data_IF_439061117891
#
_entry.id   IF_439061117891
#
_cell.length_a   1.000
_cell.length_b   1.000
_cell.length_c   1.000
_cell.angle_alpha   90.00
_cell.angle_beta   90.00
_cell.angle_gamma   90.00
#
_symmetry.space_group_name_H-M   'P 1'
#
loop_
_entity.id
_entity.type
_entity.pdbx_description
1 polymer ?
#
# COMPACT_ATOMS: atom_id res chain seq x y z
N UNK A 1 -2.28 26.86 41.85
CA UNK A 1 -1.76 27.22 40.71
C UNK A 1 -2.51 26.29 39.59
N UNK A 2 -3.06 26.90 38.96
CA UNK A 2 -4.00 26.44 37.79
C UNK A 2 -3.06 25.93 36.87
N UNK A 3 -2.99 24.25 36.17
CA UNK A 3 -2.41 23.44 35.58
C UNK A 3 -3.51 23.79 33.69
N UNK A 4 -2.70 24.27 33.21
CA UNK A 4 -3.49 24.55 32.10
C UNK A 4 -3.32 23.74 30.53
N UNK A 5 -4.07 22.38 31.02
CA UNK A 5 -4.16 21.34 30.22
C UNK A 5 -4.13 21.77 28.89
N UNK A 6 -3.35 21.96 27.73
CA UNK A 6 -3.24 21.98 26.24
C UNK A 6 -3.78 20.85 25.52
N UNK A 7 -4.92 20.46 25.13
CA UNK A 7 -5.12 19.36 23.70
C UNK A 7 -4.79 19.58 22.72
N UNK A 8 -3.47 19.34 21.85
CA UNK A 8 -3.25 19.71 21.06
C UNK A 8 -3.82 18.70 19.79
N UNK A 9 -4.51 19.27 18.69
CA UNK A 9 -5.07 18.03 17.44
C UNK A 9 -4.23 18.57 16.15
N UNK A 10 -3.75 17.97 15.55
CA UNK A 10 -2.10 17.44 14.55
C UNK A 10 -3.58 18.67 13.53
N UNK A 11 -2.48 19.80 13.80
CA UNK A 11 -3.12 21.06 12.69
C UNK A 11 -2.08 20.97 11.32
N UNK A 12 -2.55 20.68 9.90
CA UNK A 12 -1.94 20.84 9.02
C UNK A 12 -1.78 22.23 8.35
N UNK A 13 -0.10 22.91 8.42
CA UNK A 13 -0.13 24.31 7.36
C UNK A 13 -0.69 24.06 6.25
N UNK A 14 -1.95 24.72 5.76
CA UNK A 14 -2.39 24.87 4.16
C UNK A 14 -2.04 26.69 4.90
N UNK A 15 -1.08 27.39 4.24
CA UNK A 15 -1.13 29.17 4.11
C UNK A 15 -2.35 29.57 2.84
N UNK A 16 -2.90 30.23 3.77
CA UNK A 16 -3.12 32.00 3.17
C UNK A 16 -3.37 32.86 4.63
N UNK A 17 -3.12 33.93 4.98
CA UNK A 17 -3.81 35.13 4.94
C UNK A 17 -3.87 35.71 6.41
N UNK A 18 -3.20 36.29 7.19
CA UNK A 18 -3.00 37.35 8.43
C UNK A 18 -4.09 37.02 9.60
N UNK A 19 -3.16 37.46 10.37
CA UNK A 19 -3.41 37.14 11.72
C UNK A 19 -2.78 36.27 12.68
N UNK A 20 -1.80 35.63 12.48
CA UNK A 20 -1.10 34.85 13.59
C UNK A 20 -0.61 35.73 14.40
N UNK A 21 -1.35 35.93 15.73
CA UNK A 21 -0.21 36.20 16.81
C UNK A 21 1.48 35.53 17.14
N UNK A 22 2.40 36.13 17.11
CA UNK A 22 3.65 35.58 16.84
C UNK A 22 3.79 34.79 18.57
N UNK A 23 3.23 33.84 18.76
CA UNK A 23 3.71 33.17 20.13
C UNK A 23 5.12 32.69 20.19
N UNK A 24 5.97 33.89 20.78
CA UNK A 24 6.91 34.16 21.47
C UNK A 24 7.53 33.35 22.55
N UNK A 25 6.81 32.31 22.95
CA UNK A 25 7.16 31.53 24.13
C UNK A 25 7.80 29.80 24.03
N UNK A 26 8.96 29.67 24.66
CA UNK A 26 9.50 28.24 24.56
C UNK A 26 7.94 26.91 24.14
N UNK A 27 8.59 26.37 22.78
CA UNK A 27 7.54 25.32 22.75
C UNK A 27 8.24 23.85 22.52
N UNK A 28 7.60 22.79 23.02
CA UNK A 28 8.16 21.57 22.74
C UNK A 28 7.84 21.38 21.41
N UNK A 29 8.28 21.12 20.34
CA UNK A 29 7.94 20.19 19.30
C UNK A 29 8.28 19.23 18.78
N UNK A 30 7.48 17.87 18.85
CA UNK A 30 7.90 16.37 19.36
C UNK A 30 7.21 15.61 17.85
N UNK A 31 8.26 15.10 17.66
CA UNK A 31 8.52 13.92 16.26
C UNK A 31 8.56 12.59 16.41
N UNK A 32 7.45 11.40 16.66
CA UNK A 32 8.01 10.12 16.79
C UNK A 32 8.56 9.70 15.49
N UNK A 33 9.92 8.77 15.55
CA UNK A 33 10.63 8.72 14.19
C UNK A 33 10.98 6.77 14.01
N UNK A 34 10.34 6.03 15.24
CA UNK A 34 10.32 4.99 14.91
C UNK A 34 9.27 4.33 15.43
N UNK A 35 8.73 3.59 15.28
CA UNK A 35 8.20 3.03 13.57
C UNK A 35 7.95 3.59 12.49
N UNK A 36 8.19 3.51 10.87
CA UNK A 36 7.56 4.44 10.16
C UNK A 36 6.15 4.92 10.34
N UNK A 37 5.79 6.07 10.96
CA UNK A 37 4.58 6.45 10.95
C UNK A 37 3.99 7.10 9.60
N UNK A 38 2.64 6.72 9.05
CA UNK A 38 2.49 7.57 8.03
C UNK A 38 1.99 9.26 8.35
N UNK A 39 2.18 10.00 8.20
CA UNK A 39 2.12 11.69 8.57
C UNK A 39 0.98 11.65 8.60
N UNK A 40 -0.01 11.64 7.66
CA UNK A 40 -1.55 11.48 7.11
C UNK A 40 -2.43 11.24 8.30
N UNK A 41 -1.75 9.78 8.69
CA UNK A 41 -2.88 8.80 9.50
C UNK A 41 -2.07 8.86 11.44
N UNK A 42 -1.35 9.39 11.22
CA UNK A 42 -0.15 9.28 12.66
C UNK A 42 -0.70 7.59 12.92
N UNK A 43 -0.47 6.59 11.98
CA UNK A 43 -0.59 5.41 12.39
C UNK A 43 1.01 4.83 11.75
N UNK A 44 1.32 3.72 12.27
CA UNK A 44 2.63 2.82 12.08
C UNK A 44 1.86 1.41 11.45
N UNK A 45 2.66 1.00 10.62
CA UNK A 45 2.44 -0.57 10.15
C UNK A 45 3.63 -1.57 11.14
N UNK A 46 3.29 -3.11 11.48
CA UNK A 46 4.86 -3.51 11.47
C UNK A 46 4.32 -4.74 11.79
N UNK A 47 5.25 -6.01 11.86
CA UNK A 47 4.60 -7.67 11.74
C UNK A 47 5.09 -7.95 13.21
N UNK A 48 4.40 -9.35 13.08
CA UNK A 48 4.42 -9.75 13.94
C UNK A 48 6.06 -9.99 14.41
N UNK A 49 6.67 -10.43 13.14
CA UNK A 49 8.14 -10.62 13.28
C UNK A 49 9.10 -9.62 13.46
N UNK A 50 8.71 -8.21 13.03
CA UNK A 50 9.57 -7.26 13.74
C UNK A 50 9.98 -6.60 14.99
N UNK A 51 10.62 -5.99 15.20
CA UNK A 51 11.40 -5.58 16.96
C UNK A 51 11.01 -4.32 16.29
N UNK A 52 10.46 -3.33 17.30
CA UNK A 52 10.14 -2.06 17.21
C UNK A 52 10.77 -1.76 18.42
N UNK A 53 11.15 -0.37 17.87
CA UNK A 53 12.21 0.60 18.77
C UNK A 53 11.25 2.39 18.52
N UNK A 54 11.09 2.54 19.42
CA UNK A 54 10.28 3.92 19.76
C UNK A 54 10.85 5.11 19.99
N UNK A 55 11.22 5.46 18.70
CA UNK A 55 12.01 7.03 19.34
C UNK A 55 11.26 8.35 18.93
N UNK A 56 11.74 9.26 19.73
CA UNK A 56 11.26 10.42 19.64
C UNK A 56 11.98 11.59 19.56
N UNK A 57 11.63 12.89 18.73
CA UNK A 57 12.47 14.07 18.78
C UNK A 57 11.73 15.11 19.64
N UNK A 58 12.73 16.08 20.22
CA UNK A 58 12.17 16.76 21.17
C UNK A 58 12.86 17.86 20.72
N UNK A 59 12.61 18.99 20.72
CA UNK A 59 13.35 20.52 20.54
C UNK A 59 12.51 21.38 20.92
N UNK A 60 13.12 22.25 21.79
CA UNK A 60 13.05 23.15 22.81
C UNK A 60 12.63 22.95 24.49
N UNK A 61 13.16 23.37 25.24
CA UNK A 61 13.49 23.38 26.97
C UNK A 61 14.96 22.70 27.49
N UNK A 62 15.45 23.35 28.46
CA UNK A 62 16.52 22.97 28.83
C UNK A 62 16.89 21.63 29.78
N UNK A 63 15.30 21.55 30.37
CA UNK A 63 15.42 20.55 31.18
C UNK A 63 13.73 19.73 31.17
N UNK A 64 14.06 18.30 30.64
CA UNK A 64 12.61 17.60 30.01
C UNK A 64 12.72 16.74 30.28
N UNK A 65 11.75 16.05 31.24
CA UNK A 65 11.23 14.58 31.44
C UNK A 65 10.86 13.90 30.29
N UNK A 66 11.00 12.83 29.78
CA UNK A 66 10.80 12.07 28.50
C UNK A 66 10.22 10.90 28.93
N UNK A 67 8.82 10.12 28.48
CA UNK A 67 8.13 8.72 29.17
C UNK A 67 7.32 8.90 27.66
N UNK A 68 7.58 7.37 27.66
CA UNK A 68 6.97 6.08 26.65
C UNK A 68 5.84 5.73 27.16
N UNK A 69 4.97 5.52 27.00
CA UNK A 69 3.58 4.74 27.59
C UNK A 69 3.16 4.31 26.06
N UNK A 70 2.68 2.83 26.25
CA UNK A 70 2.20 1.82 25.06
C UNK A 70 1.08 1.13 26.28
N UNK A 71 -0.10 1.32 25.25
CA UNK A 71 -1.53 0.66 26.03
C UNK A 71 -1.70 1.10 27.45
N UNK A 72 -0.93 2.09 27.85
CA UNK A 72 -1.36 2.72 29.61
C UNK A 72 0.17 1.93 30.34
N UNK A 73 0.93 1.34 29.78
CA UNK A 73 2.29 0.77 30.55
C UNK A 73 3.15 1.76 29.95
N UNK A 74 4.08 1.85 31.23
CA UNK A 74 5.48 2.45 30.59
C UNK A 74 6.44 2.20 30.35
N UNK A 75 6.75 1.73 29.26
CA UNK A 75 8.07 1.21 28.34
C UNK A 75 9.39 2.04 28.37
N UNK A 76 9.42 3.18 28.71
CA UNK A 76 10.95 3.90 28.38
C UNK A 76 10.63 5.19 29.30
N UNK A 77 11.83 5.69 30.05
CA UNK A 77 12.11 6.72 30.39
C UNK A 77 13.58 7.71 30.01
N UNK A 78 12.92 8.09 28.33
CA UNK A 78 13.72 8.65 27.77
C UNK A 78 13.14 8.99 26.08
N UNK A 79 14.05 9.27 25.33
CA UNK A 79 14.10 9.89 23.99
C UNK A 79 13.59 8.49 23.00
N UNK A 80 14.01 6.95 23.42
CA UNK A 80 14.32 6.12 22.74
C UNK A 80 13.89 4.92 23.79
N UNK A 81 13.61 3.73 23.47
CA UNK A 81 12.67 2.93 24.22
C UNK A 81 13.41 1.50 24.14
N UNK A 82 13.97 0.67 24.72
CA UNK A 82 14.31 -0.70 24.46
C UNK A 82 13.91 -1.38 23.51
N UNK A 83 14.23 -2.58 22.44
CA UNK A 83 13.36 -3.09 21.21
C UNK A 83 12.45 -3.95 22.01
N UNK A 84 11.04 -3.82 21.22
CA UNK A 84 9.80 -4.30 21.79
C UNK A 84 9.33 -5.36 20.81
N UNK A 85 9.60 -6.95 20.77
CA UNK A 85 8.38 -7.18 19.42
C UNK A 85 6.90 -7.54 20.11
N UNK A 86 6.34 -7.53 19.25
CA UNK A 86 4.47 -7.92 19.34
C UNK A 86 4.68 -9.55 18.38
N UNK A 87 4.08 -10.34 19.66
CA UNK A 87 4.42 -11.44 19.09
C UNK A 87 2.93 -11.69 18.71
N UNK A 88 1.91 -10.89 18.46
CA UNK A 88 0.31 -11.19 18.39
C UNK A 88 -0.07 -9.90 17.45
N UNK A 89 -1.30 -10.06 16.90
CA UNK A 89 -1.42 -8.89 15.64
C UNK A 89 -2.75 -8.54 17.06
N UNK A 90 -2.66 -7.12 16.63
CA UNK A 90 -3.88 -6.14 17.03
C UNK A 90 -3.11 -4.75 16.88
N UNK A 91 -3.92 -4.00 17.87
CA UNK A 91 -3.65 -2.33 17.96
C UNK A 91 -2.91 -2.06 19.39
N UNK A 92 -2.11 -0.74 19.01
CA UNK A 92 -1.44 -0.91 20.18
C UNK A 92 -1.52 1.00 20.28
N UNK A 93 -1.87 1.63 21.08
CA UNK A 93 -1.62 2.86 21.48
C UNK A 93 -0.17 3.46 22.08
N UNK A 94 0.70 3.80 21.10
CA UNK A 94 2.02 4.32 21.94
C UNK A 94 1.84 5.75 21.78
N UNK A 95 2.31 6.47 23.11
CA UNK A 95 1.86 7.87 23.68
C UNK A 95 3.71 8.08 23.93
N UNK A 96 3.91 8.92 23.40
CA UNK A 96 5.33 9.65 23.84
C UNK A 96 4.64 11.28 24.79
N UNK A 97 5.22 11.38 26.19
CA UNK A 97 5.41 12.51 26.59
C UNK A 97 6.76 13.05 26.59
N UNK A 98 6.85 14.82 26.44
CA UNK A 98 7.97 15.30 27.30
C UNK A 98 7.22 16.61 28.09
N UNK A 99 7.82 16.96 29.15
CA UNK A 99 7.31 17.88 30.00
C UNK A 99 8.73 18.67 31.02
N UNK A 100 8.60 19.71 31.24
CA UNK A 100 9.69 20.66 31.85
C UNK A 100 8.70 21.38 33.35
N UNK A 101 9.24 22.31 33.27
CA UNK A 101 8.86 22.68 34.76
C UNK A 101 7.27 23.94 34.31
N UNK A 102 7.18 23.62 32.80
CA UNK A 102 6.08 25.51 32.26
C UNK A 102 5.38 24.44 31.22
N UNK A 103 5.75 23.12 30.49
CA UNK A 103 4.96 22.85 29.49
C UNK A 103 4.79 21.23 29.94
N UNK A 104 3.83 20.59 29.40
CA UNK A 104 3.55 18.94 29.38
C UNK A 104 3.54 18.94 27.68
N UNK A 105 3.47 18.39 26.87
CA UNK A 105 3.11 17.82 25.71
C UNK A 105 3.33 16.15 25.17
N UNK A 106 2.35 15.88 24.33
CA UNK A 106 2.53 14.50 23.70
C UNK A 106 2.72 14.49 22.61
N UNK A 107 2.61 13.14 21.89
CA UNK A 107 2.65 12.94 20.82
C UNK A 107 1.63 11.48 20.96
N UNK A 108 0.88 10.73 19.57
CA UNK A 108 0.33 9.28 19.86
C UNK A 108 0.20 8.95 18.20
N UNK A 109 0.63 7.49 18.64
CA UNK A 109 0.82 6.90 17.10
C UNK A 109 0.09 5.84 17.72
N UNK A 110 -1.05 5.52 16.50
CA UNK A 110 -1.32 3.90 16.46
C UNK A 110 -0.67 2.59 15.94
N UNK A 111 0.10 1.79 16.39
CA UNK A 111 0.60 0.77 15.97
C UNK A 111 -0.14 -0.05 15.72
N UNK A 112 -0.29 -0.69 14.42
CA UNK A 112 -1.07 -2.09 14.02
C UNK A 112 -0.06 -3.25 13.57
N UNK A 113 -0.49 -3.95 14.33
CA UNK A 113 0.72 -5.45 14.67
C UNK A 113 -0.26 -6.38 13.46
N UNK A 114 0.41 -6.46 12.60
CA UNK A 114 -0.10 -7.53 11.15
C UNK A 114 0.69 -8.59 11.04
N UNK A 115 0.40 -10.01 10.68
CA UNK A 115 0.70 -11.12 9.93
C UNK A 115 2.07 -11.02 8.86
N UNK A 116 1.15 -10.48 7.56
CA UNK A 116 2.16 -10.18 6.49
C UNK A 116 1.42 -9.11 5.72
N UNK A 117 2.81 -8.36 5.44
CA UNK A 117 2.62 -7.61 4.25
C UNK A 117 3.63 -7.41 2.97
N UNK A 118 3.14 -7.64 1.94
CA UNK A 118 3.91 -7.57 0.83
C UNK A 118 4.18 -6.06 0.34
N UNK A 119 5.28 -5.79 0.60
CA UNK A 119 5.57 -4.20 0.19
C UNK A 119 7.22 -4.47 -1.22
N UNK A 120 7.23 -5.68 -0.90
CA UNK A 120 8.53 -6.26 -1.95
C UNK A 120 9.33 -5.65 -2.25
N UNK A 121 9.82 -4.63 -0.80
CA UNK A 121 11.45 -4.06 -0.75
C UNK A 121 12.46 -4.86 -0.23
N UNK A 122 11.58 -6.37 0.45
CA UNK A 122 12.47 -7.30 0.66
C UNK A 122 13.13 -7.77 -0.51
N UNK A 123 12.54 -7.74 -1.46
CA UNK A 123 13.20 -7.93 -2.61
C UNK A 123 14.88 -7.85 -3.39
N UNK A 124 15.52 -8.42 -4.05
CA UNK A 124 16.64 -7.57 -4.43
C UNK A 124 16.37 -7.10 -5.86
N UNK A 125 16.18 -5.92 -6.00
CA UNK A 125 16.66 -4.95 -7.53
C UNK A 125 17.25 -3.88 -7.80
N UNK A 126 18.14 -3.85 -8.90
CA UNK A 126 18.96 -2.40 -9.39
C UNK A 126 17.83 -1.58 -9.25
N UNK A 127 18.53 -0.38 -9.28
CA UNK A 127 17.38 0.98 -9.85
C UNK A 127 16.91 0.85 -11.01
N UNK A 128 15.45 1.52 -11.32
CA UNK A 128 15.20 1.16 -12.79
C UNK A 128 15.08 -0.08 -13.36
N UNK A 129 14.84 -1.27 -12.59
CA UNK A 129 14.86 -2.53 -13.07
C UNK A 129 13.51 -3.54 -13.04
N UNK A 130 13.73 -4.62 -13.11
CA UNK A 130 12.37 -5.26 -12.88
C UNK A 130 12.72 -6.80 -13.06
N UNK A 131 12.09 -7.89 -12.39
CA UNK A 131 12.19 -9.49 -12.51
C UNK A 131 10.72 -9.45 -12.55
N UNK A 132 10.73 -10.78 -13.66
CA UNK A 132 9.57 -11.45 -14.28
C UNK A 132 10.01 -13.00 -14.73
N UNK A 133 11.28 -13.36 -13.70
CA UNK A 133 11.51 -15.09 -13.79
C UNK A 133 12.83 -14.39 -14.75
N UNK A 134 13.49 -15.91 -14.39
CA UNK A 134 14.41 -16.52 -15.36
C UNK A 134 14.06 -17.17 -16.61
N UNK A 135 14.64 -17.22 -17.76
CA UNK A 135 13.92 -18.21 -18.90
C UNK A 135 14.15 -19.12 -19.11
N UNK A 136 13.02 -19.82 -17.63
CA UNK A 136 12.75 -21.30 -17.84
C UNK A 136 11.63 -21.77 -17.75
N UNK A 137 10.58 -22.18 -18.42
CA UNK A 137 9.23 -22.60 -18.74
C UNK A 137 8.92 -23.13 -17.81
N UNK A 138 9.33 -23.77 -16.53
CA UNK A 138 8.08 -24.09 -15.87
C UNK A 138 7.89 -22.76 -14.69
N UNK A 139 6.57 -22.88 -14.26
CA UNK A 139 6.22 -21.81 -12.98
C UNK A 139 7.00 -21.63 -12.32
N UNK A 140 7.02 -20.73 -11.64
CA UNK A 140 8.09 -20.43 -9.97
C UNK A 140 7.54 -19.88 -8.74
N UNK A 141 7.98 -19.50 -7.60
CA UNK A 141 7.69 -18.97 -7.18
C UNK A 141 8.30 -17.75 -6.16
N UNK A 142 7.95 -16.57 -5.77
CA UNK A 142 8.85 -15.54 -5.30
C UNK A 142 7.82 -15.54 -3.99
N UNK A 143 8.84 -14.58 -2.71
CA UNK A 143 8.29 -14.93 -1.86
C UNK A 143 8.63 -13.12 -1.15
N UNK A 144 7.52 -12.10 -1.28
CA UNK A 144 7.48 -10.82 -0.55
C UNK A 144 6.83 -10.98 0.76
N UNK A 145 7.28 -10.49 1.81
CA UNK A 145 6.55 -10.27 3.12
C UNK A 145 5.72 -11.39 3.96
N UNK A 146 6.56 -12.57 3.45
CA UNK A 146 5.81 -13.64 3.89
C UNK A 146 4.08 -14.55 3.08
N UNK A 147 4.44 -13.63 2.12
CA UNK A 147 3.82 -14.01 0.96
C UNK A 147 3.97 -14.79 -0.50
N UNK A 148 3.27 -15.82 -0.60
CA UNK A 148 4.23 -16.13 -2.63
C UNK A 148 2.99 -15.91 -3.47
N UNK A 149 3.85 -16.05 -4.41
CA UNK A 149 3.21 -15.03 -5.29
C UNK A 149 3.94 -16.57 -6.67
N UNK A 150 2.94 -16.64 -7.33
CA UNK A 150 2.98 -17.71 -8.87
C UNK A 150 3.96 -16.56 -9.68
N UNK A 151 5.07 -16.73 -10.63
CA UNK A 151 5.82 -16.36 -11.34
C UNK A 151 5.78 -17.60 -12.84
N UNK A 152 5.03 -17.32 -13.86
CA UNK A 152 5.05 -17.83 -14.98
C UNK A 152 6.11 -17.15 -15.85
N UNK A 153 7.33 -17.43 -15.72
CA UNK A 153 8.79 -16.85 -16.75
C UNK A 153 8.25 -16.80 -18.03
N UNK A 154 9.07 -16.10 -19.25
CA UNK A 154 8.22 -15.87 -20.35
C UNK A 154 9.12 -17.09 -21.30
N UNK A 155 8.71 -17.97 -22.15
CA UNK A 155 9.29 -19.07 -22.63
C UNK A 155 10.13 -18.57 -23.70
N UNK A 156 10.13 -17.61 -24.79
CA UNK A 156 11.03 -16.94 -25.51
C UNK A 156 10.76 -15.53 -26.06
N UNK A 157 9.67 -15.05 -25.51
CA UNK A 157 9.58 -13.24 -25.50
C UNK A 157 9.86 -12.59 -24.11
N UNK A 158 9.35 -11.54 -24.34
CA UNK A 158 8.91 -10.66 -22.88
C UNK A 158 7.89 -10.80 -22.45
N UNK A 159 7.06 -11.67 -22.74
CA UNK A 159 5.65 -11.77 -21.95
C UNK A 159 5.42 -12.99 -20.90
N UNK A 160 5.79 -12.51 -19.65
CA UNK A 160 5.77 -13.48 -18.40
C UNK A 160 4.03 -13.62 -17.80
N UNK A 161 3.71 -14.28 -17.18
CA UNK A 161 2.45 -14.74 -16.87
C UNK A 161 2.35 -14.64 -15.20
N UNK A 162 1.49 -14.06 -14.45
CA UNK A 162 0.84 -14.01 -13.15
C UNK A 162 1.41 -12.87 -12.37
N UNK A 163 2.24 -13.11 -11.70
CA UNK A 163 3.38 -11.50 -10.97
C UNK A 163 4.73 -11.71 -11.26
N UNK A 164 5.45 -10.63 -10.90
CA UNK A 164 6.34 -10.18 -10.98
C UNK A 164 6.81 -8.91 -9.97
N UNK A 165 7.85 -8.67 -10.14
CA UNK A 165 8.31 -7.20 -9.21
C UNK A 165 9.21 -6.04 -9.95
N UNK A 166 9.06 -4.68 -9.90
CA UNK A 166 9.55 -3.48 -10.52
C UNK A 166 9.58 -2.99 -9.72
N UNK A 167 10.68 -1.84 -10.26
CA UNK A 167 10.85 -0.37 -9.48
C UNK A 167 10.74 0.52 -10.47
N UNK A 168 10.27 0.48 -11.31
CA UNK A 168 9.62 1.30 -12.26
C UNK A 168 9.14 2.34 -12.45
N UNK A 169 8.84 3.62 -12.01
CA UNK A 169 8.03 4.38 -11.82
C UNK A 169 7.77 5.55 -12.47
N UNK A 170 8.87 5.62 -13.67
CA UNK A 170 9.14 6.64 -14.65
C UNK A 170 7.83 6.45 -15.78
N UNK A 171 6.75 7.02 -15.45
CA UNK A 171 5.45 7.04 -16.45
C UNK A 171 5.71 7.44 -17.86
N UNK A 172 7.10 8.13 -17.95
CA UNK A 172 7.04 9.02 -19.22
C UNK A 172 8.13 8.64 -20.19
N UNK A 173 8.72 7.56 -19.61
CA UNK A 173 9.63 6.43 -20.48
C UNK A 173 8.89 5.76 -21.27
N UNK A 174 9.01 5.22 -22.61
CA UNK A 174 8.36 4.65 -23.45
C UNK A 174 8.82 3.48 -23.39
N UNK A 175 10.07 2.91 -22.65
CA UNK A 175 11.25 1.72 -22.52
C UNK A 175 10.51 1.19 -21.08
N UNK A 176 9.92 1.73 -20.50
CA UNK A 176 9.14 1.71 -19.35
C UNK A 176 7.92 1.00 -18.78
N UNK A 177 7.29 1.14 -20.40
CA UNK A 177 5.86 1.14 -20.80
C UNK A 177 5.81 -0.54 -20.27
N UNK A 178 6.41 -1.30 -20.24
CA UNK A 178 5.90 -2.97 -19.82
C UNK A 178 5.56 -3.25 -18.40
N UNK A 179 6.72 -2.32 -17.80
CA UNK A 179 7.02 -3.27 -16.27
C UNK A 179 6.91 -2.18 -15.61
N UNK A 180 6.48 -0.96 -15.58
CA UNK A 180 6.45 0.10 -14.65
C UNK A 180 5.36 0.46 -14.06
N UNK A 181 4.88 1.22 -13.12
CA UNK A 181 3.73 2.12 -12.64
C UNK A 181 3.23 3.08 -13.18
N UNK A 182 1.74 3.43 -13.70
CA UNK A 182 1.82 4.59 -14.26
C UNK A 182 0.94 5.38 -13.15
N UNK A 183 1.94 5.89 -12.30
CA UNK A 183 1.65 7.25 -11.19
C UNK A 183 2.54 8.54 -11.80
N UNK A 184 1.82 9.34 -11.34
CA UNK A 184 1.58 10.95 -11.39
C UNK A 184 2.72 11.36 -10.72
N UNK A 185 2.85 11.35 -9.49
CA UNK A 185 4.02 11.65 -8.28
C UNK A 185 5.12 10.23 -8.52
N UNK A 186 6.31 10.74 -8.53
CA UNK A 186 7.25 9.94 -8.43
C UNK A 186 7.48 9.27 -6.38
N UNK A 187 7.33 7.52 -6.46
CA UNK A 187 8.08 7.25 -5.22
C UNK A 187 9.33 6.41 -5.85
N UNK A 188 9.71 6.19 -5.20
CA UNK A 188 11.25 5.19 -5.14
C UNK A 188 10.85 3.53 -4.28
N UNK A 189 9.68 3.39 -4.96
CA UNK A 189 9.47 1.64 -4.59
C UNK A 189 9.34 0.74 -5.05
N UNK A 190 9.37 -0.51 -4.70
CA UNK A 190 9.40 -1.39 -5.34
C UNK A 190 7.76 -2.15 -5.02
N UNK A 191 7.85 -2.65 -6.15
CA UNK A 191 6.09 -3.20 -6.50
C UNK A 191 5.82 -4.15 -7.07
N UNK A 192 4.70 -4.96 -7.27
CA UNK A 192 4.03 -6.91 -7.94
C UNK A 192 3.82 -6.02 -9.15
N UNK A 193 3.97 -6.23 -10.45
CA UNK A 193 3.29 -5.98 -11.44
C UNK A 193 3.09 -7.95 -11.70
N UNK A 194 1.22 -7.21 -12.58
CA UNK A 194 0.63 -8.47 -12.40
C UNK A 194 0.32 -8.53 -13.95
N UNK A 195 0.03 -9.42 -14.83
CA UNK A 195 -0.09 -9.65 -15.98
C UNK A 195 -1.01 -11.22 -16.38
N UNK A 196 -2.03 -11.00 -16.73
CA UNK A 196 -3.02 -12.11 -17.20
C UNK A 196 -2.58 -12.68 -18.74
N UNK A 197 -2.06 -14.12 -18.86
CA UNK A 197 -1.87 -14.42 -20.20
C UNK A 197 -3.24 -14.23 -21.28
N UNK A 198 -2.98 -13.67 -22.84
CA UNK A 198 -4.12 -13.75 -23.56
C UNK A 198 -5.22 -14.23 -23.35
N UNK A 199 -5.51 -15.85 -22.77
CA UNK A 199 -6.20 -16.59 -22.66
C UNK A 199 -6.72 -16.78 -21.10
N UNK A 200 -5.81 -16.29 -20.32
CA UNK A 200 -5.94 -16.42 -18.82
C UNK A 200 -7.06 -15.13 -18.41
N UNK A 201 -8.40 -16.05 -17.77
CA UNK A 201 -9.17 -15.16 -17.16
C UNK A 201 -9.01 -14.23 -16.07
N UNK A 202 -7.99 -14.96 -15.00
CA UNK A 202 -7.97 -14.85 -13.61
C UNK A 202 -6.38 -15.23 -13.51
N UNK A 203 -5.74 -14.58 -12.22
CA UNK A 203 -4.64 -14.27 -11.74
C UNK A 203 -4.78 -15.21 -10.30
N UNK A 204 -3.86 -15.79 -9.44
CA UNK A 204 -4.13 -16.24 -8.01
C UNK A 204 -3.33 -16.07 -6.92
N UNK A 205 -3.41 -15.31 -5.98
CA UNK A 205 -2.27 -15.56 -4.91
C UNK A 205 -3.02 -16.42 -3.89
N UNK A 206 -2.09 -17.42 -3.58
CA UNK A 206 -2.54 -18.64 -2.49
C UNK A 206 -1.74 -18.05 -1.09
N UNK A 207 -2.36 -18.38 0.39
CA UNK A 207 -2.15 -18.36 1.43
C UNK A 207 -1.91 -19.73 1.49
N UNK A 208 -0.61 -19.75 2.97
CA UNK A 208 -0.57 -20.88 3.49
C UNK A 208 -1.57 -21.46 4.54
N UNK A 209 -2.21 -19.95 4.92
CA UNK A 209 -3.75 -20.59 5.94
C UNK A 209 -4.62 -19.55 5.30
N UNK A 210 -5.75 -19.41 6.10
CA UNK A 210 -6.82 -19.30 6.21
C UNK A 210 -6.14 -16.91 6.48
N UNK A 211 -6.27 -16.02 5.59
CA UNK A 211 -6.03 -14.56 6.41
C UNK A 211 -7.15 -13.73 6.01
N UNK A 212 -7.48 -13.23 6.75
CA UNK A 212 -8.62 -11.34 6.69
C UNK A 212 -7.54 -10.42 5.56
N UNK A 213 -7.79 -11.00 4.04
CA UNK A 213 -6.84 -9.36 3.66
C UNK A 213 -7.73 -8.01 4.26
N UNK A 214 -6.56 -7.33 4.68
CA UNK A 214 -7.41 -6.06 5.07
C UNK A 214 -7.28 -4.90 3.77
N UNK A 215 -6.06 -4.34 3.05
CA UNK A 215 -5.84 -3.54 1.86
C UNK A 215 -4.87 -4.34 1.26
N UNK A 216 -4.97 -3.98 -0.30
CA UNK A 216 -3.81 -4.03 -0.81
C UNK A 216 -3.96 -2.39 -1.68
N UNK A 217 -2.79 -1.94 -1.91
CA UNK A 217 -2.37 -0.75 -2.82
C UNK A 217 -2.72 -0.98 -4.53
N UNK A 218 -2.93 -0.14 -5.66
CA UNK A 218 -3.61 -1.00 -7.09
C UNK A 218 -2.98 0.70 -7.87
N UNK A 219 -1.85 0.23 -8.65
CA UNK A 219 -2.15 1.09 -9.59
C UNK A 219 -1.68 0.77 -11.54
N UNK A 220 -2.27 1.50 -12.11
CA UNK A 220 -2.64 1.16 -13.50
C UNK A 220 -1.09 0.67 -14.14
N UNK A 221 -0.88 -0.30 -15.23
CA UNK A 221 0.65 -0.18 -15.98
C UNK A 221 0.76 0.65 -17.11
N UNK A 222 1.54 1.26 -17.41
CA UNK A 222 1.50 2.44 -18.44
C UNK A 222 1.36 2.01 -19.94
N UNK A 223 1.20 0.56 -20.26
CA UNK A 223 0.57 0.20 -21.42
C UNK A 223 -0.67 0.26 -21.70
N UNK A 224 -1.43 -0.41 -20.49
CA UNK A 224 -2.80 -0.33 -20.42
C UNK A 224 -3.38 1.26 -20.97
N UNK A 225 -2.71 2.18 -20.02
CA UNK A 225 -2.72 3.74 -20.07
C UNK A 225 -2.65 3.98 -21.95
N UNK A 226 -1.46 3.72 -22.37
CA UNK A 226 -1.24 4.37 -23.57
C UNK A 226 -2.14 3.15 -24.44
N UNK A 227 -2.51 1.88 -24.62
CA UNK A 227 -3.87 1.45 -24.83
C UNK A 227 -4.98 2.49 -25.10
N UNK A 228 -5.44 2.42 -23.88
CA UNK A 228 -6.50 3.50 -23.78
C UNK A 228 -7.01 4.54 -24.52
N UNK A 229 -5.64 5.17 -24.58
CA UNK A 229 -5.00 6.94 -25.59
C UNK A 229 -5.07 6.23 -26.70
N UNK A 230 -4.93 5.41 -27.06
CA UNK A 230 -4.57 4.87 -28.72
C UNK A 230 -3.58 5.21 -28.78
N UNK A 231 -2.37 5.38 -28.15
CA UNK A 231 -0.81 5.88 -28.35
C UNK A 231 0.07 5.15 -28.96
N UNK A 232 -0.21 3.43 -28.94
CA UNK A 232 -0.20 1.93 -29.68
C UNK A 232 -0.61 1.70 -30.61
N UNK A 233 -2.03 1.32 -30.23
CA UNK A 233 -2.87 0.59 -30.90
C UNK A 233 -3.98 1.77 -31.06
N UNK A 234 -4.26 2.16 -31.96
CA UNK A 234 -5.18 3.33 -32.39
C UNK A 234 -6.37 2.79 -32.60
N UNK A 235 -6.55 1.56 -33.20
CA UNK A 235 -8.03 0.80 -33.31
C UNK A 235 -8.73 -0.13 -32.09
N UNK A 236 -7.52 0.08 -30.94
CA UNK A 236 -7.81 -0.24 -29.57
C UNK A 236 -8.02 0.69 -28.71
N UNK A 237 -7.89 1.99 -29.05
CA UNK A 237 -8.48 2.91 -28.02
C UNK A 237 -9.54 3.14 -27.32
N UNK A 238 -9.76 3.60 -26.10
CA UNK A 238 -10.84 3.28 -25.77
C UNK A 238 -11.96 4.90 -26.22
N UNK A 239 -13.15 3.73 -26.00
CA UNK A 239 -14.17 4.68 -27.49
C UNK A 239 -15.15 5.00 -26.15
N UNK A 240 -16.20 6.24 -26.34
CA UNK A 240 -17.30 6.81 -24.81
C UNK A 240 -17.96 5.56 -24.55
N UNK A 241 -17.71 5.15 -23.11
CA UNK A 241 -18.34 4.15 -22.21
C UNK A 241 -17.55 3.18 -21.95
N UNK A 242 -16.30 3.05 -22.20
CA UNK A 242 -15.26 2.35 -22.06
C UNK A 242 -14.56 2.33 -20.48
N UNK A 243 -13.92 1.12 -20.11
CA UNK A 243 -13.69 1.06 -18.76
C UNK A 243 -12.25 0.08 -18.54
N UNK A 244 -11.64 -0.15 -17.49
CA UNK A 244 -10.78 -1.04 -17.43
C UNK A 244 -10.90 -0.93 -15.62
N UNK A 245 -11.49 -1.86 -15.29
CA UNK A 245 -11.88 -2.59 -13.89
C UNK A 245 -11.07 -3.60 -13.21
N UNK A 246 -10.20 -3.40 -12.09
CA UNK A 246 -9.25 -5.01 -11.93
C UNK A 246 -10.73 -5.20 -10.51
N UNK A 247 -10.35 -6.70 -10.72
CA UNK A 247 -11.83 -6.71 -9.73
C UNK A 247 -10.77 -8.20 -8.97
N UNK A 248 -10.93 -8.19 -7.12
CA UNK A 248 -10.59 -9.07 -6.58
C UNK A 248 -12.00 -10.05 -5.91
N UNK A 249 -11.40 -11.05 -5.74
CA UNK A 249 -12.33 -12.11 -5.43
C UNK A 249 -11.47 -12.71 -4.22
N UNK A 250 -12.35 -13.19 -3.00
CA UNK A 250 -11.52 -14.07 -2.30
C UNK A 250 -11.43 -15.63 -2.86
N UNK A 251 -10.96 -16.43 -2.46
CA UNK A 251 -10.63 -18.10 -2.36
C UNK A 251 -10.95 -18.55 -1.34
N UNK A 252 -11.97 -19.12 -0.98
CA UNK A 252 -12.84 -20.40 0.46
C UNK A 252 -11.85 -21.38 0.47
N UNK A 253 -11.64 -21.66 1.58
CA UNK A 253 -10.80 -22.89 2.33
C UNK A 253 -10.96 -24.00 1.29
N UNK A 254 -12.39 -24.70 0.53
CA UNK A 254 -12.35 -25.41 -0.52
C UNK A 254 -12.11 -25.40 -1.84
N UNK A 255 -11.66 -24.00 -2.11
CA UNK A 255 -11.17 -23.81 -3.71
C UNK A 255 -12.15 -22.88 -4.01
N UNK A 256 -13.69 -22.91 -4.11
CA UNK A 256 -14.75 -21.70 -4.46
C UNK A 256 -14.27 -20.51 -4.14
N UNK A 257 -15.22 -19.32 -5.33
CA UNK A 257 -14.61 -18.35 -4.71
C UNK A 257 -16.09 -17.74 -4.49
N UNK A 258 -15.42 -16.41 -3.55
CA UNK A 258 -16.39 -15.73 -2.76
C UNK A 258 -17.53 -15.16 -4.00
N UNK A 259 -18.86 -15.12 -3.28
CA UNK A 259 -19.63 -13.94 -4.15
C UNK A 259 -19.76 -12.61 -3.83
N UNK A 260 -18.88 -12.23 -2.84
CA UNK A 260 -18.30 -10.77 -2.58
C UNK A 260 -17.06 -10.16 -3.49
N UNK A 261 -16.99 -9.07 -4.30
CA UNK A 261 -16.12 -9.15 -4.73
C UNK A 261 -15.67 -7.71 -4.50
N UNK A 262 -14.53 -7.11 -4.36
CA UNK A 262 -14.41 -5.48 -4.61
C UNK A 262 -13.60 -5.65 -6.31
N UNK A 263 -14.02 -4.10 -6.69
CA UNK A 263 -13.84 -3.80 -7.94
C UNK A 263 -13.66 -2.17 -8.08
N UNK A 264 -12.46 -2.16 -8.51
CA UNK A 264 -11.74 -0.77 -9.01
C UNK A 264 -12.25 -0.38 -10.40
N UNK A 265 -12.27 0.68 -10.57
CA UNK A 265 -12.43 1.36 -11.81
C UNK A 265 -11.04 2.35 -11.73
N UNK A 266 -10.01 1.82 -12.77
CA UNK A 266 -8.75 2.34 -12.90
C UNK A 266 -8.74 3.19 -13.96
N UNK A 267 -9.87 2.99 -15.28
CA UNK A 267 -9.54 3.89 -16.11
C UNK A 267 -10.51 3.94 -16.79
N UNK A 268 -11.34 5.06 -16.74
CA UNK A 268 -12.92 5.20 -17.57
C UNK A 268 -12.48 6.70 -18.91
N UNK A 269 -13.47 5.90 -20.07
CA UNK A 269 -13.73 6.76 -21.03
C UNK A 269 -15.28 7.78 -20.52
N UNK A 270 -15.30 8.71 -20.86
CA UNK A 270 -16.62 9.13 -21.11
C UNK A 270 -16.40 9.96 -22.28
N UNK A 271 -17.60 10.61 -23.11
CA UNK A 271 -17.90 11.31 -24.00
C UNK A 271 -16.92 12.48 -24.33
N UNK A 272 -16.63 13.13 -22.88
CA UNK A 272 -15.46 14.16 -23.60
C UNK A 272 -14.01 14.13 -22.56
N UNK A 273 -13.48 12.94 -21.94
CA UNK A 273 -13.19 12.61 -20.88
C UNK A 273 -12.04 11.52 -20.92
N UNK A 274 -11.04 11.00 -21.04
CA UNK A 274 -10.35 10.11 -20.28
C UNK A 274 -9.76 10.40 -19.08
N UNK A 275 -10.36 9.95 -17.82
CA UNK A 275 -9.61 9.55 -16.58
C UNK A 275 -9.19 8.45 -16.08
N UNK A 276 -7.99 8.29 -15.67
CA UNK A 276 -7.05 7.69 -15.36
C UNK A 276 -6.38 7.73 -13.79
N UNK A 277 -6.51 6.83 -13.40
CA UNK A 277 -6.30 6.23 -12.06
C UNK A 277 -4.21 6.65 -12.06
N UNK A 278 -3.60 8.07 -11.76
CA UNK A 278 -2.50 7.97 -11.74
C UNK A 278 -1.83 8.06 -10.67
N UNK A 279 -1.97 7.61 -9.63
CA UNK A 279 -1.45 7.32 -8.37
C UNK A 279 -1.65 6.02 -7.83
N UNK A 280 -1.11 5.63 -6.45
CA UNK A 280 -1.21 4.37 -5.70
C UNK A 280 -2.43 4.87 -5.06
N UNK A 281 -3.57 3.25 -5.56
CA UNK A 281 -4.87 3.29 -5.36
C UNK A 281 -5.10 2.19 -3.66
N UNK A 282 -5.26 2.65 -2.24
CA UNK A 282 -5.72 1.85 -1.91
C UNK A 282 -7.00 1.45 -1.41
N UNK A 283 -7.08 -0.17 -1.46
CA UNK A 283 -8.29 -0.82 -1.87
C UNK A 283 -8.71 -1.38 -0.56
N UNK A 284 -10.01 -1.49 0.36
CA UNK A 284 -10.42 -2.00 1.12
C UNK A 284 -10.75 -3.52 1.17
N UNK A 285 -10.41 -4.75 1.60
CA UNK A 285 -10.77 -5.73 1.16
C UNK A 285 -11.51 -6.89 2.18
N UNK A 286 -11.29 -5.87 3.48
CA UNK A 286 -12.33 -6.59 4.69
C UNK A 286 -13.54 -6.99 4.27
N UNK A 287 -14.26 -6.61 3.43
CA UNK A 287 -15.44 -7.13 2.92
C UNK A 287 -15.43 -8.88 2.33
N UNK A 288 -14.14 -9.00 2.08
CA UNK A 288 -14.04 -10.41 1.54
C UNK A 288 -14.15 -11.80 2.36
N UNK A 289 -13.93 -11.33 3.47
CA UNK A 289 -13.84 -12.09 4.99
C UNK A 289 -12.66 -12.97 5.01
N UNK A 290 -12.56 -14.09 5.43
CA UNK A 290 -11.43 -15.01 6.00
C UNK A 290 -11.46 -16.48 4.75
N UNK A 291 -10.67 -16.00 3.90
CA UNK A 291 -10.01 -16.32 2.71
C UNK A 291 -8.34 -17.16 2.78
N UNK A 292 -8.92 -17.48 1.59
CA UNK A 292 -7.37 -18.81 1.54
C UNK A 292 -6.70 -18.62 0.20
N UNK A 293 -6.95 -17.30 -0.63
CA UNK A 293 -6.35 -16.80 -1.07
C UNK A 293 -7.22 -15.79 -2.00
N UNK A 294 -6.45 -14.40 -3.17
CA UNK A 294 -7.29 -13.93 -3.96
C UNK A 294 -7.08 -14.00 -5.30
N UNK A 295 -8.23 -13.89 -5.46
CA UNK A 295 -8.38 -14.13 -7.57
C UNK A 295 -8.92 -12.64 -7.79
N UNK A 296 -7.42 -12.42 -9.24
CA UNK A 296 -7.65 -11.26 -9.44
C UNK A 296 -8.15 -11.23 -11.15
N UNK A 297 -9.28 -10.40 -11.68
CA UNK A 297 -9.76 -10.67 -12.59
C UNK A 297 -9.80 -9.56 -13.79
N UNK A 298 -9.53 -9.33 -14.60
CA UNK A 298 -10.03 -7.55 -15.15
C UNK A 298 -11.48 -7.53 -16.23
N UNK A 299 -12.17 -6.35 -15.78
CA UNK A 299 -13.22 -6.60 -16.50
C UNK A 299 -13.50 -5.33 -17.21
N UNK A 300 -13.55 -5.56 -18.55
CA UNK A 300 -13.57 -4.26 -19.30
C UNK A 300 -14.47 -3.97 -20.71
N UNK A 301 -14.92 -3.54 -21.11
CA UNK A 301 -15.75 -3.02 -22.52
C UNK A 301 -14.93 -2.78 -23.52
N UNK A 302 -13.73 -2.30 -23.52
CA UNK A 302 -13.01 -1.81 -24.84
C UNK A 302 -12.21 -3.18 -25.11
N UNK A 303 -12.75 -3.32 -27.23
CA UNK A 303 -12.21 -4.57 -27.70
C UNK A 303 -12.28 -3.35 -29.27
N UNK A 304 -11.44 -4.28 -29.96
CA UNK A 304 -10.43 -3.88 -31.11
C UNK A 304 -11.94 -4.07 -31.86
N UNK A 305 -11.93 -2.78 -32.80
CA UNK A 305 -13.20 -1.81 -33.60
C UNK A 305 -13.64 -3.03 -34.51
N UNK A 306 -12.63 -3.36 -34.97
CA UNK A 306 -12.50 -4.51 -36.29
C UNK A 306 -12.79 -5.60 -35.85
N UNK A 307 -12.49 -6.66 -34.71
CA UNK A 307 -12.39 -7.94 -34.50
C UNK A 307 -13.54 -8.12 -32.98
N UNK A 308 -13.87 -7.06 -32.49
CA UNK A 308 -14.57 -7.38 -31.49
C UNK A 308 -14.01 -8.48 -30.21
N UNK A 309 -12.74 -8.39 -30.55
CA UNK A 309 -11.67 -9.29 -29.70
C UNK A 309 -11.21 -8.70 -28.13
N UNK A 310 -11.27 -8.82 -27.18
CA UNK A 310 -10.84 -8.06 -26.04
C UNK A 310 -8.91 -8.07 -26.43
N UNK A 311 -8.55 -6.93 -27.03
CA UNK A 311 -7.00 -7.04 -27.25
C UNK A 311 -6.15 -6.03 -26.02
N UNK A 312 -7.05 -5.37 -24.91
CA UNK A 312 -6.60 -4.44 -23.98
C UNK A 312 -5.19 -5.59 -23.56
N UNK A 313 -4.11 -4.63 -23.28
CA UNK A 313 -3.29 -5.61 -22.41
C UNK A 313 -3.64 -6.33 -20.65
N UNK A 314 -3.77 -7.05 -20.48
CA UNK A 314 -4.32 -7.37 -19.23
C UNK A 314 -3.39 -7.18 -17.48
N UNK A 315 -2.91 -6.08 -17.54
CA UNK A 315 -1.48 -5.68 -16.57
C UNK A 315 -2.15 -4.64 -15.83
N UNK A 316 -1.79 -4.81 -14.10
CA UNK A 316 -1.76 -4.16 -13.43
C UNK A 316 -0.76 -4.07 -12.32
N UNK A 317 -0.61 -2.77 -11.39
CA UNK A 317 0.31 -3.36 -10.43
C UNK A 317 -0.54 -3.18 -8.71
N UNK A 318 0.50 -4.00 -8.21
CA UNK A 318 0.03 -4.02 -6.84
C UNK A 318 1.27 -4.03 -6.11
N UNK A 319 0.86 -3.11 -4.67
CA UNK A 319 1.38 -2.94 -3.71
C UNK A 319 1.06 -3.16 -2.38
N UNK A 320 1.62 -2.76 -1.08
CA UNK A 320 0.98 -2.81 0.26
C UNK A 320 -0.11 -4.28 0.64
N UNK A 321 0.03 -5.32 0.29
CA UNK A 321 -1.06 -6.26 0.52
C UNK A 321 -0.78 -6.83 1.85
N UNK A 322 -1.96 -6.30 2.78
CA UNK A 322 -1.70 -5.99 3.96
C UNK A 322 -3.07 -7.72 4.31
N UNK A 323 -2.12 -8.73 5.07
CA UNK A 323 -2.84 -9.74 5.50
C UNK A 323 -2.95 -9.88 7.27
N UNK A 324 -3.77 -10.39 7.92
CA UNK A 324 -4.21 -10.33 9.29
C UNK A 324 -5.29 -12.15 9.93
N UNK A 325 -4.83 -12.40 10.72
CA UNK A 325 -5.06 -13.77 11.13
C UNK A 325 -6.39 -13.94 11.80
N UNK A 326 -6.43 -12.76 12.51
CA UNK A 326 -7.74 -12.58 13.20
C UNK A 326 -8.14 -11.17 13.23
N UNK A 327 -9.21 -10.34 12.45
CA UNK A 327 -9.34 -9.10 12.03
C UNK A 327 -10.43 -8.32 13.24
N UNK A 328 -10.80 -9.24 14.69
CA UNK A 328 -11.84 -9.27 15.02
C UNK A 328 -10.91 -8.13 16.08
N UNK A 329 -8.99 -8.44 16.21
CA UNK A 329 -8.52 -7.60 17.36
C UNK A 329 -8.05 -6.18 16.64
N UNK A 330 -8.32 -5.97 15.11
CA UNK A 330 -8.64 -4.42 14.83
C UNK A 330 -9.56 -3.57 15.11
N UNK A 331 -10.97 -3.73 15.05
CA UNK A 331 -12.03 -3.31 15.58
C UNK A 331 -12.21 -2.83 16.74
N UNK A 332 -11.38 -2.24 17.80
CA UNK A 332 -11.38 -1.84 18.87
C UNK A 332 -10.31 -0.89 19.29
N UNK A 333 -11.30 -0.02 18.71
CA UNK A 333 -11.32 1.60 18.88
C UNK A 333 -12.25 1.94 19.98
N UNK A 334 -11.64 2.18 21.09
CA UNK A 334 -12.38 2.83 22.31
C UNK A 334 -13.84 3.87 21.95
#
# INVERSE_FOLDING_TARGET
MEYYKYTFVLLFLIALGCGVEEITGPRLELTIVSPKVNPVTAQALVTTQDTVVYEARVRGGDTTSYQWIVDGEVIANGLVSEPIMYTEEGQHIARFFASNENYESFAEILINVINKIATFEDLPLEDYSFWIGSGNTEPTTFNSGGIDFLNTPPSDTTEYANFGYSNIIDSTKTDFVEYGAYILTQSRNQFGIARMDTLQEDIKITFDTLYSPLSISLANSPKVVRYARGDISPDSAFTNGDYFDVVIKGINNDGSITSDSVATRMIDRSAFSLTVVGDWTPIDLSALGKVRGLQFSINTTAVHENTGIEYIDKRFCIDDLVLIENSERFNNTP
#
